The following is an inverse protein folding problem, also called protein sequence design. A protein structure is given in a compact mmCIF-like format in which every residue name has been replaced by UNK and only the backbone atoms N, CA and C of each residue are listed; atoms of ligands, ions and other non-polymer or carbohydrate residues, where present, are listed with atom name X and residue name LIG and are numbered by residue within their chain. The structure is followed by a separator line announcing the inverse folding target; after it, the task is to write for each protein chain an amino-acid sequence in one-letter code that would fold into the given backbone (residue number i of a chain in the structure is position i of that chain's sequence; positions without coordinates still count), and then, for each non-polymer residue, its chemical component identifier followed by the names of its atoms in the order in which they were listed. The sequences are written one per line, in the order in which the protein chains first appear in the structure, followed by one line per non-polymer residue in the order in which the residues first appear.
data_IF_301615956343
#
_entry.id   IF_301615956343
#
_cell.length_a   1.000
_cell.length_b   1.000
_cell.length_c   1.000
_cell.angle_alpha   90.00
_cell.angle_beta   90.00
_cell.angle_gamma   90.00
#
_symmetry.space_group_name_H-M   'P 1'
#
loop_
_entity.id
_entity.type
_entity.pdbx_description
1 polymer ?
#
# COMPACT_ATOMS: atom_id res chain seq x y z
N UNK A 1 -16.19 27.28 9.39
CA UNK A 1 -15.66 26.41 8.93
C UNK A 1 -15.68 25.64 8.57
N UNK A 2 -15.26 24.58 6.92
CA UNK A 2 -15.56 23.52 6.87
C UNK A 2 -15.04 22.53 7.91
N UNK A 3 -14.94 21.87 8.11
CA UNK A 3 -14.12 20.15 9.19
C UNK A 3 -13.78 19.90 7.82
N UNK A 4 -12.31 19.49 8.05
CA UNK A 4 -11.10 18.71 6.92
C UNK A 4 -11.71 17.18 6.89
N UNK A 5 -12.62 17.21 5.98
CA UNK A 5 -13.19 15.53 6.10
C UNK A 5 -11.96 14.44 5.68
N UNK A 6 -11.52 13.72 6.58
CA UNK A 6 -11.01 12.74 6.97
C UNK A 6 -11.28 11.40 6.23
N UNK A 7 -11.00 10.99 5.10
CA UNK A 7 -10.88 9.94 4.41
C UNK A 7 -10.95 8.41 4.95
N UNK A 8 -9.64 8.67 6.08
CA UNK A 8 -9.57 7.09 6.96
C UNK A 8 -8.48 6.15 5.96
N UNK A 9 -8.56 5.32 6.19
CA UNK A 9 -7.78 4.34 5.53
C UNK A 9 -8.34 3.56 4.22
N UNK A 10 -7.91 3.62 3.45
CA UNK A 10 -7.73 2.26 1.76
C UNK A 10 -8.96 0.84 2.35
N UNK A 11 -9.78 0.40 2.18
CA UNK A 11 -10.43 -0.84 2.77
C UNK A 11 -9.93 -1.94 2.68
N UNK A 12 -8.84 -1.63 1.37
CA UNK A 12 -8.70 -3.48 1.03
C UNK A 12 -7.08 -3.35 1.68
N UNK A 13 -6.20 -2.35 1.07
CA UNK A 13 -4.76 -2.46 1.47
C UNK A 13 -3.98 -1.67 2.56
N UNK A 14 -4.88 -0.85 2.86
CA UNK A 14 -5.26 0.00 4.22
C UNK A 14 -4.14 -0.68 5.16
N UNK A 15 -3.52 -0.46 6.53
CA UNK A 15 -2.27 -0.97 7.84
C UNK A 15 -2.85 0.24 8.36
N UNK A 16 -3.10 -0.38 9.88
CA UNK A 16 -2.69 0.22 11.16
C UNK A 16 -2.24 -0.67 11.83
N UNK A 17 -1.53 -0.46 12.98
CA UNK A 17 -1.17 -1.69 13.91
C UNK A 17 -1.82 -1.86 15.16
N UNK A 18 -2.21 -2.99 15.56
CA UNK A 18 -2.88 -2.98 16.79
C UNK A 18 -4.13 -2.31 17.09
N UNK A 19 -5.05 -1.26 15.71
CA UNK A 19 -5.88 -0.97 15.87
C UNK A 19 -7.04 -0.94 14.95
N UNK A 20 -8.11 -0.59 15.16
CA UNK A 20 -9.18 -0.71 14.23
C UNK A 20 -9.40 0.13 12.73
N UNK A 21 -9.41 -0.02 11.97
CA UNK A 21 -9.00 0.91 10.23
C UNK A 21 -10.51 1.23 10.19
N UNK A 22 -10.53 2.83 9.66
CA UNK A 22 -11.98 3.07 9.69
C UNK A 22 -11.39 4.13 8.31
N UNK A 23 -12.45 4.04 7.32
CA UNK A 23 -12.37 4.76 6.27
C UNK A 23 -14.24 6.06 6.33
N UNK A 24 -13.64 7.13 5.76
CA UNK A 24 -15.50 7.48 4.73
C UNK A 24 -15.75 7.72 3.63
N UNK A 25 -17.27 8.34 3.47
CA UNK A 25 -16.91 8.30 1.83
C UNK A 25 -18.08 6.99 1.18
N UNK A 26 -17.94 5.78 2.16
CA UNK A 26 -18.73 4.91 1.73
C UNK A 26 -19.85 4.96 1.26
N UNK A 27 -21.08 5.61 2.41
CA UNK A 27 -22.37 5.85 2.17
C UNK A 27 -22.38 7.29 0.76
N UNK A 28 -23.25 7.36 0.11
CA UNK A 28 -23.78 8.49 -0.85
C UNK A 28 -24.29 9.46 -0.37
N UNK A 29 -25.31 8.65 0.55
CA UNK A 29 -26.48 9.63 1.53
C UNK A 29 -25.49 10.12 2.63
N UNK A 30 -24.72 9.91 3.05
CA UNK A 30 -23.90 10.47 3.92
C UNK A 30 -22.48 10.36 4.03
N UNK A 31 -21.45 11.09 3.23
CA UNK A 31 -19.91 10.94 3.10
C UNK A 31 -19.02 10.89 3.75
N UNK A 32 -19.80 11.97 5.28
CA UNK A 32 -18.93 12.11 6.49
C UNK A 32 -18.94 10.95 7.59
N UNK A 33 -20.21 10.07 7.11
CA UNK A 33 -19.94 8.75 8.20
C UNK A 33 -19.36 7.35 7.96
N UNK A 34 -18.61 7.48 9.24
CA UNK A 34 -17.51 6.47 9.28
C UNK A 34 -17.90 4.85 9.23
N UNK A 35 -17.09 4.39 8.71
CA UNK A 35 -16.80 2.67 8.58
C UNK A 35 -15.84 2.17 9.18
N UNK A 36 -16.80 1.45 10.15
CA UNK A 36 -15.19 1.06 11.02
C UNK A 36 -14.90 -0.67 10.34
N UNK A 37 -13.83 -1.34 10.04
CA UNK A 37 -13.38 -1.89 8.83
C UNK A 37 -12.39 -2.98 9.82
N UNK A 38 -13.50 -3.44 10.51
CA UNK A 38 -13.23 -4.83 11.66
C UNK A 38 -12.74 -6.11 11.34
N UNK A 39 -12.05 -6.49 10.24
CA UNK A 39 -11.29 -7.11 9.56
C UNK A 39 -10.41 -6.53 8.33
N UNK A 40 -9.05 -7.67 8.66
CA UNK A 40 -8.30 -7.33 7.40
C UNK A 40 -8.36 -8.70 6.17
N UNK A 41 -8.74 -8.13 5.22
CA UNK A 41 -9.17 -8.88 3.82
C UNK A 41 -7.89 -9.44 2.99
N UNK A 42 -7.19 -8.57 3.37
CA UNK A 42 -5.40 -9.01 2.48
C UNK A 42 -4.39 -8.69 3.96
N UNK A 43 -3.45 -9.93 4.31
CA UNK A 43 -2.85 -10.03 5.38
C UNK A 43 -1.61 -9.99 5.10
N UNK A 44 -0.86 -8.61 5.01
CA UNK A 44 1.18 -8.91 4.70
C UNK A 44 1.62 -10.15 5.12
N UNK A 45 2.17 -11.37 4.39
CA UNK A 45 3.41 -12.10 5.00
C UNK A 45 4.40 -11.35 4.70
N UNK A 46 5.01 -10.39 4.32
CA UNK A 46 6.38 -10.19 3.58
C UNK A 46 6.36 -9.15 2.76
N UNK A 47 7.45 -9.55 2.21
CA UNK A 47 7.71 -8.47 0.73
C UNK A 47 9.05 -8.47 0.54
N UNK A 48 10.01 -8.25 -0.65
CA UNK A 48 10.95 -7.82 -0.76
C UNK A 48 11.19 -7.02 -2.10
N UNK A 49 12.14 -5.80 -2.13
CA UNK A 49 12.43 -5.04 -3.04
C UNK A 49 13.51 -5.69 -3.87
N UNK A 50 13.24 -6.27 -5.11
CA UNK A 50 14.50 -6.52 -6.05
C UNK A 50 14.75 -5.29 -7.09
N UNK A 51 16.11 -5.45 -7.47
CA UNK A 51 16.56 -4.87 -8.98
C UNK A 51 16.13 -5.73 -9.93
N UNK A 52 15.42 -5.37 -11.05
CA UNK A 52 15.66 -5.74 -12.81
C UNK A 52 16.10 -5.25 -13.34
N UNK A 53 17.98 -5.78 -13.23
CA UNK A 53 18.70 -5.12 -14.55
C UNK A 53 18.20 -5.45 -16.12
N UNK A 54 18.73 -4.35 -17.04
CA UNK A 54 19.08 -4.20 -17.96
C UNK A 54 19.43 -5.89 -18.86
N UNK A 55 19.30 -6.39 -19.67
CA UNK A 55 20.25 -7.54 -20.26
C UNK A 55 21.92 -7.27 -20.39
N UNK A 56 22.18 -5.98 -20.60
CA UNK A 56 22.98 -5.19 -20.78
C UNK A 56 24.18 -5.66 -19.46
N UNK A 57 23.16 -5.36 -18.42
CA UNK A 57 24.36 -4.68 -17.12
C UNK A 57 24.06 -6.24 -16.52
N UNK A 58 23.14 -7.26 -17.05
CA UNK A 58 23.22 -8.57 -16.69
C UNK A 58 24.45 -9.22 -17.54
N UNK A 59 24.65 -9.23 -18.42
CA UNK A 59 25.74 -9.66 -19.84
C UNK A 59 27.09 -8.87 -19.13
N UNK A 60 27.02 -8.04 -18.66
CA UNK A 60 28.53 -7.30 -18.10
C UNK A 60 28.72 -7.35 -16.91
N UNK A 61 28.41 -6.14 -15.97
CA UNK A 61 28.33 -5.71 -14.56
C UNK A 61 28.12 -6.30 -13.45
N UNK A 62 27.10 -7.75 -14.06
CA UNK A 62 26.59 -8.42 -12.84
C UNK A 62 26.94 -10.04 -13.06
N UNK A 63 27.52 -10.22 -14.15
CA UNK A 63 28.37 -11.19 -14.96
C UNK A 63 29.20 -11.96 -14.51
N UNK A 64 30.08 -10.94 -13.64
CA UNK A 64 31.44 -11.10 -13.22
C UNK A 64 32.07 -10.63 -13.97
N UNK A 65 32.10 -10.25 -15.76
CA UNK A 65 33.38 -10.10 -16.47
C UNK A 65 33.30 -8.62 -16.34
N UNK A 66 34.61 -7.96 -16.08
CA UNK A 66 35.03 -6.87 -16.45
C UNK A 66 34.56 -5.94 -17.41
N UNK A 67 33.98 -5.51 -17.85
CA UNK A 67 33.76 -4.66 -19.48
C UNK A 67 35.23 -3.75 -19.25
N UNK A 68 35.69 -4.37 -20.50
CA UNK A 68 37.10 -3.33 -20.64
C UNK A 68 37.20 -2.17 -20.90
#
# INVERSE_FOLDING_TARGET
MSESEQPGFDPIIGQVHGEVRAMTGANDDATGSSLSLDRQWVQSKGGEYFFSPSIEALNGALSGVTQP
#
